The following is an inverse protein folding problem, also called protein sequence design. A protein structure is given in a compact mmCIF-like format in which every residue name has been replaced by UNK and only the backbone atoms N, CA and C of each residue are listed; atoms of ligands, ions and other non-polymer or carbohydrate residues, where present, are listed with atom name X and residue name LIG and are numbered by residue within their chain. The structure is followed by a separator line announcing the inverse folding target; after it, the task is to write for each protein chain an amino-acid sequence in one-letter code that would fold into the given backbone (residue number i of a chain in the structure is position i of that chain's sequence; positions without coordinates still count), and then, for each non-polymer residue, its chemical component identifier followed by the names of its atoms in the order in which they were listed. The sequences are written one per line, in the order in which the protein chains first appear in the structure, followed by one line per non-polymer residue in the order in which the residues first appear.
data_IF_875742344000
#
_entry.id   IF_875742344000
#
_cell.length_a   1.000
_cell.length_b   1.000
_cell.length_c   1.000
_cell.angle_alpha   90.00
_cell.angle_beta   90.00
_cell.angle_gamma   90.00
#
_symmetry.space_group_name_H-M   'P 1'
#
loop_
_entity.id
_entity.type
_entity.pdbx_description
1 polymer ?
#
# COMPACT_ATOMS: atom_id res chain seq x y z
N UNK A 1 -43.02 21.00 28.64
CA UNK A 1 -42.47 19.93 29.96
C UNK A 1 -42.11 18.82 29.29
N UNK A 2 -41.02 18.93 29.32
CA UNK A 2 -40.55 17.18 28.39
C UNK A 2 -40.60 16.29 29.75
N UNK A 3 -40.99 14.80 29.67
CA UNK A 3 -41.30 14.14 30.57
C UNK A 3 -40.02 13.51 31.16
N UNK A 4 -40.02 13.66 32.56
CA UNK A 4 -38.96 12.91 33.16
C UNK A 4 -38.25 11.75 33.35
N UNK A 5 -39.15 11.01 32.57
CA UNK A 5 -39.18 9.31 32.25
C UNK A 5 -38.42 9.01 31.03
N UNK A 6 -37.98 10.14 30.07
CA UNK A 6 -36.97 10.16 28.89
C UNK A 6 -35.77 9.44 29.26
N UNK A 7 -35.40 10.93 30.26
CA UNK A 7 -33.97 11.22 30.94
C UNK A 7 -32.96 9.64 30.94
N UNK A 8 -34.17 8.80 32.03
CA UNK A 8 -33.96 7.61 32.51
C UNK A 8 -33.12 6.43 31.50
N UNK A 9 -33.70 6.47 30.53
CA UNK A 9 -33.36 5.39 29.18
C UNK A 9 -32.39 5.87 28.59
N UNK A 10 -32.05 7.22 28.56
CA UNK A 10 -30.95 7.50 27.61
C UNK A 10 -29.52 7.51 28.81
N UNK A 11 -29.71 7.35 30.04
CA UNK A 11 -28.84 6.78 30.84
C UNK A 11 -28.64 5.35 31.54
N UNK A 12 -29.27 4.97 31.10
CA UNK A 12 -29.54 3.33 31.09
C UNK A 12 -28.89 2.65 29.72
N UNK A 13 -28.41 3.34 28.78
CA UNK A 13 -27.75 3.06 27.33
C UNK A 13 -26.50 3.47 27.39
N UNK A 14 -26.36 4.61 28.59
CA UNK A 14 -24.66 5.16 28.75
C UNK A 14 -23.50 4.39 29.62
N UNK A 15 -24.23 3.22 30.63
CA UNK A 15 -23.27 2.69 31.53
C UNK A 15 -23.57 0.84 31.31
N UNK A 16 -24.09 0.17 30.39
CA UNK A 16 -23.68 -0.63 29.48
C UNK A 16 -22.90 -1.12 28.70
N UNK A 17 -22.09 -1.16 28.34
CA UNK A 17 -20.83 -0.67 27.19
C UNK A 17 -19.47 -0.37 28.03
N UNK A 18 -19.00 -1.69 29.04
CA UNK A 18 -17.98 -2.00 28.89
C UNK A 18 -17.47 -3.54 28.04
N UNK A 19 -18.11 -3.17 26.25
CA UNK A 19 -17.67 -4.32 25.63
C UNK A 19 -16.12 -3.82 25.19
N UNK A 20 -15.40 -4.56 25.83
CA UNK A 20 -14.27 -4.65 25.76
C UNK A 20 -14.21 -5.35 24.62
N UNK A 21 -14.10 -4.76 23.70
CA UNK A 21 -13.03 -5.66 22.08
C UNK A 21 -12.12 -5.82 22.41
N UNK A 22 -11.44 -6.91 23.39
CA UNK A 22 -10.23 -7.75 23.02
C UNK A 22 -10.67 -8.80 21.68
N UNK A 23 -10.22 -7.82 20.88
CA UNK A 23 -9.20 -9.15 19.56
C UNK A 23 -9.14 -9.64 20.40
N UNK A 24 -9.55 -11.37 20.26
CA UNK A 24 -8.76 -12.61 20.64
C UNK A 24 -7.36 -12.32 20.15
N UNK A 25 -6.64 -12.43 20.96
CA UNK A 25 -5.43 -12.84 19.97
C UNK A 25 -5.22 -13.87 19.40
N UNK A 26 -4.47 -13.82 18.18
CA UNK A 26 -4.32 -15.25 17.44
C UNK A 26 -4.09 -16.65 18.02
N UNK A 27 -4.20 -16.74 19.52
CA UNK A 27 -3.90 -18.05 19.73
C UNK A 27 -4.82 -18.64 20.44
N UNK A 28 -5.74 -19.92 19.85
CA UNK A 28 -6.06 -20.73 19.72
C UNK A 28 -6.40 -21.69 18.51
N UNK A 29 -6.26 -21.05 17.16
CA UNK A 29 -7.12 -21.82 15.97
C UNK A 29 -5.86 -21.94 15.31
N UNK A 30 -4.52 -22.29 15.65
CA UNK A 30 -3.52 -23.42 15.33
C UNK A 30 -3.34 -24.57 16.22
N UNK A 31 -4.75 -25.18 15.14
CA UNK A 31 -4.29 -26.46 15.93
C UNK A 31 -2.92 -27.25 15.88
N UNK A 32 -2.48 -27.46 16.66
CA UNK A 32 -1.08 -28.02 17.22
C UNK A 32 -0.46 -29.04 15.55
N UNK A 33 -0.18 -28.56 14.57
CA UNK A 33 0.73 -29.11 14.15
C UNK A 33 2.06 -29.09 14.57
N UNK A 34 2.17 -30.13 15.59
CA UNK A 34 3.56 -30.58 15.68
C UNK A 34 4.50 -31.10 14.77
N UNK A 35 4.67 -29.97 13.81
CA UNK A 35 5.89 -29.72 13.10
C UNK A 35 6.86 -30.29 13.97
N UNK A 36 7.47 -31.21 13.91
CA UNK A 36 8.77 -31.39 14.71
C UNK A 36 9.97 -30.49 14.15
N UNK A 37 11.07 -30.42 15.55
CA UNK A 37 11.98 -29.09 15.70
C UNK A 37 12.12 -29.22 14.43
N UNK A 38 12.21 -28.21 13.81
CA UNK A 38 12.96 -27.77 12.59
C UNK A 38 14.57 -28.35 12.84
N UNK A 39 14.94 -29.13 11.58
CA UNK A 39 16.00 -29.72 11.88
C UNK A 39 17.12 -28.66 11.66
N UNK A 40 18.02 -28.52 11.82
CA UNK A 40 19.05 -27.23 11.99
C UNK A 40 19.50 -27.11 10.43
N UNK A 41 19.26 -28.36 9.66
CA UNK A 41 19.02 -27.54 8.33
C UNK A 41 18.61 -27.05 7.55
N UNK A 42 16.96 -26.58 8.32
CA UNK A 42 16.56 -26.16 7.24
C UNK A 42 16.90 -24.53 7.67
N UNK A 43 17.17 -23.75 9.00
CA UNK A 43 17.62 -22.51 9.22
C UNK A 43 18.37 -22.45 8.08
N UNK A 44 19.56 -23.03 7.72
CA UNK A 44 20.86 -22.78 6.65
C UNK A 44 20.18 -22.28 5.45
N UNK A 45 19.12 -22.84 4.77
CA UNK A 45 18.62 -22.82 3.65
C UNK A 45 17.95 -21.31 3.41
N UNK A 46 17.23 -20.97 5.21
CA UNK A 46 16.55 -19.81 4.82
C UNK A 46 17.78 -18.58 4.51
N UNK A 47 18.58 -18.89 5.38
CA UNK A 47 19.72 -17.69 5.50
C UNK A 47 20.11 -17.42 4.57
N UNK A 48 20.83 -18.34 3.83
CA UNK A 48 21.57 -18.55 2.35
C UNK A 48 20.37 -17.89 1.91
N UNK A 49 18.77 -18.05 1.35
CA UNK A 49 18.56 -17.29 0.92
C UNK A 49 18.07 -16.02 0.80
N UNK A 50 17.80 -15.57 2.07
CA UNK A 50 17.57 -14.53 2.90
C UNK A 50 18.70 -13.61 2.16
N UNK A 51 20.03 -13.70 1.92
CA UNK A 51 21.38 -13.39 1.95
C UNK A 51 22.03 -12.99 0.23
N UNK A 52 20.94 -14.24 -0.51
CA UNK A 52 20.97 -13.87 -2.12
C UNK A 52 19.89 -13.25 -2.40
N UNK A 53 18.78 -13.06 -1.55
CA UNK A 53 18.26 -11.92 -1.95
C UNK A 53 18.69 -10.16 -1.58
N UNK A 54 18.95 -10.49 -0.77
CA UNK A 54 19.92 -8.77 -0.35
C UNK A 54 21.16 -8.66 -1.54
N UNK A 55 21.83 -9.61 -1.83
CA UNK A 55 22.78 -9.89 -2.80
C UNK A 55 22.51 -9.03 -3.91
N UNK A 56 21.40 -9.59 -4.34
CA UNK A 56 20.57 -9.41 -5.74
C UNK A 56 20.12 -7.42 -5.63
N UNK A 57 19.39 -7.22 -4.53
CA UNK A 57 19.01 -6.63 -4.36
C UNK A 57 19.86 -5.16 -4.11
N UNK A 58 20.62 -5.08 -2.83
CA UNK A 58 21.50 -4.14 -2.96
C UNK A 58 22.35 -3.35 -3.93
N UNK A 59 22.23 -4.18 -4.78
CA UNK A 59 22.97 -3.44 -6.50
C UNK A 59 21.72 -2.73 -6.83
N UNK A 60 20.58 -2.62 -6.37
CA UNK A 60 19.73 -2.02 -7.41
C UNK A 60 19.48 -0.80 -6.86
N UNK A 61 19.41 0.49 -7.69
CA UNK A 61 18.85 1.97 -7.29
C UNK A 61 16.82 1.50 -7.25
N UNK A 62 16.58 2.38 -6.10
CA UNK A 62 15.40 2.32 -5.81
C UNK A 62 14.65 3.33 -6.54
N UNK A 63 15.26 4.00 -7.47
CA UNK A 63 14.94 5.06 -8.56
C UNK A 63 14.33 4.49 -9.78
N UNK A 64 14.78 3.00 -9.91
CA UNK A 64 14.39 1.96 -11.06
C UNK A 64 12.76 1.95 -10.95
N UNK A 65 12.54 1.71 -9.59
CA UNK A 65 11.08 1.04 -9.57
C UNK A 65 10.14 2.10 -8.60
N UNK A 66 11.00 3.20 -8.24
CA UNK A 66 10.20 4.20 -7.64
C UNK A 66 10.86 5.90 -8.02
N UNK A 67 10.33 5.85 -9.84
CA UNK A 67 11.10 7.09 -10.26
C UNK A 67 10.89 7.99 -9.60
N UNK A 68 11.48 9.38 -9.30
CA UNK A 68 11.39 10.54 -8.39
C UNK A 68 10.41 11.25 -9.56
N UNK A 69 9.32 12.35 -9.26
CA UNK A 69 8.54 13.23 -9.40
C UNK A 69 9.37 14.69 -10.02
N UNK A 70 10.14 13.86 -11.50
CA UNK A 70 11.21 14.94 -12.30
C UNK A 70 10.85 16.35 -12.27
N UNK A 71 11.25 17.56 -12.54
CA UNK A 71 11.34 18.72 -12.77
C UNK A 71 10.31 19.49 -13.47
N UNK A 72 9.99 18.50 -14.36
CA UNK A 72 8.90 18.80 -15.56
C UNK A 72 7.79 17.48 -15.72
N UNK A 73 7.04 16.67 -14.87
CA UNK A 73 6.93 15.94 -15.33
C UNK A 73 5.34 16.04 -16.21
N UNK A 74 5.01 14.78 -17.25
CA UNK A 74 3.64 14.81 -17.95
C UNK A 74 2.72 15.33 -17.15
N UNK A 75 1.70 15.41 -17.72
CA UNK A 75 0.49 15.23 -17.29
C UNK A 75 0.09 14.11 -16.82
N UNK A 76 0.24 13.04 -17.25
CA UNK A 76 -0.17 11.77 -16.77
C UNK A 76 0.18 11.09 -15.71
N UNK A 77 1.92 11.54 -15.47
CA UNK A 77 2.55 11.31 -14.23
C UNK A 77 2.03 12.20 -13.22
N UNK A 78 2.05 13.19 -12.96
CA UNK A 78 1.31 14.14 -12.03
C UNK A 78 -0.05 13.71 -11.82
N UNK A 79 -0.84 13.41 -12.85
CA UNK A 79 -2.45 12.55 -12.39
C UNK A 79 -2.34 11.57 -11.85
N UNK A 80 -1.40 10.51 -11.73
CA UNK A 80 -0.68 9.46 -11.24
C UNK A 80 -0.79 9.40 -9.92
N UNK A 81 0.34 10.69 -9.93
CA UNK A 81 0.74 11.19 -8.42
C UNK A 81 0.10 11.51 -7.23
N UNK A 82 -1.24 12.28 -7.73
CA UNK A 82 -2.11 12.77 -7.35
C UNK A 82 -3.19 11.52 -6.94
N UNK A 83 -3.02 10.80 -7.67
CA UNK A 83 -4.29 9.33 -7.54
C UNK A 83 -3.40 8.18 -6.49
N UNK A 84 -2.10 8.18 -6.89
CA UNK A 84 -1.00 7.42 -5.63
C UNK A 84 -1.41 8.63 -4.32
N UNK A 85 -1.38 9.64 -4.15
CA UNK A 85 -1.52 10.14 -2.36
C UNK A 85 -2.87 10.18 -2.24
N UNK A 86 -3.81 10.18 -3.24
CA UNK A 86 -5.36 10.13 -2.70
C UNK A 86 -5.51 8.19 -2.44
N UNK A 87 -5.43 7.67 -3.14
CA UNK A 87 -5.10 6.48 -2.36
C UNK A 87 -4.37 5.76 -1.29
N UNK A 88 -3.56 6.87 -1.11
CA UNK A 88 -2.55 6.34 0.25
C UNK A 88 -3.15 6.87 1.17
N UNK A 89 -3.63 7.86 0.96
CA UNK A 89 -4.65 8.70 2.33
C UNK A 89 -5.90 7.96 2.32
N UNK A 90 -6.37 7.56 1.70
CA UNK A 90 -7.59 6.68 1.97
C UNK A 90 -7.83 5.66 3.04
N UNK A 91 -6.12 4.47 2.72
CA UNK A 91 -5.61 3.86 3.73
C UNK A 91 -6.21 3.52 5.24
N UNK A 92 -6.01 5.33 5.39
CA UNK A 92 -6.55 5.91 7.08
C UNK A 92 -8.07 6.33 6.81
N UNK A 93 -8.99 6.07 6.30
CA UNK A 93 -10.12 6.23 6.11
C UNK A 93 -11.14 5.04 6.66
N UNK A 94 -11.57 4.91 7.04
CA UNK A 94 -12.60 3.86 7.73
C UNK A 94 -14.18 4.07 7.27
N UNK A 95 -14.84 3.50 6.30
CA UNK A 95 -16.02 3.80 6.07
C UNK A 95 -17.00 2.50 6.43
N UNK A 96 -17.60 2.48 7.49
CA UNK A 96 -18.73 0.88 7.47
C UNK A 96 -19.18 0.10 6.41
N UNK A 97 -19.13 -1.01 5.92
CA UNK A 97 -18.63 -1.95 7.00
C UNK A 97 -17.21 -1.96 7.05
N UNK A 98 -16.07 -1.56 6.46
CA UNK A 98 -14.85 -1.39 5.64
C UNK A 98 -14.33 -0.90 6.67
N UNK A 99 -13.35 -1.16 7.82
CA UNK A 99 -12.92 -0.62 8.76
C UNK A 99 -11.48 0.19 8.33
N UNK A 100 -10.95 0.90 8.95
CA UNK A 100 -9.64 1.40 8.00
C UNK A 100 -8.41 0.73 7.61
N UNK A 101 -7.70 1.28 6.93
CA UNK A 101 -6.54 -0.32 6.98
C UNK A 101 -5.65 0.15 7.92
N UNK A 102 -5.43 1.28 8.05
CA UNK A 102 -4.19 1.86 9.24
C UNK A 102 -4.86 3.18 10.38
N UNK A 103 -4.40 2.49 11.71
CA UNK A 103 -5.60 3.77 12.31
C UNK A 103 -4.38 4.42 12.58
N UNK A 104 -4.46 6.31 12.22
CA UNK A 104 -3.23 7.15 12.65
C UNK A 104 -2.53 7.04 13.89
N UNK A 105 -1.47 6.62 14.24
CA UNK A 105 -1.12 6.75 14.85
C UNK A 105 -0.99 7.44 16.15
N UNK A 106 -1.17 7.42 17.50
CA UNK A 106 -1.54 8.65 18.58
C UNK A 106 -0.36 8.45 19.17
N UNK A 107 0.18 9.95 19.01
CA UNK A 107 1.03 10.44 19.56
C UNK A 107 0.80 11.18 21.21
N UNK A 108 1.93 10.54 22.08
CA UNK A 108 1.84 11.06 23.10
C UNK A 108 2.10 12.60 23.40
N UNK A 109 1.47 13.57 22.89
CA UNK A 109 2.09 15.01 23.60
C UNK A 109 1.37 15.93 22.11
N UNK A 110 1.54 14.89 20.88
CA UNK A 110 0.44 15.48 19.75
C UNK A 110 -0.71 15.34 20.23
N UNK A 111 -1.68 16.33 19.77
CA UNK A 111 -3.03 16.43 19.90
C UNK A 111 -3.06 15.49 18.73
N UNK A 112 -3.68 13.82 18.57
CA UNK A 112 -3.79 13.65 17.41
C UNK A 112 -5.03 13.77 16.43
N UNK A 113 -5.49 15.04 16.80
CA UNK A 113 -6.44 15.95 15.46
C UNK A 113 -5.33 16.44 14.55
N UNK A 114 -4.42 16.62 14.86
CA UNK A 114 -3.62 17.57 14.10
C UNK A 114 -2.77 16.71 12.65
N UNK A 115 -2.43 15.45 13.15
CA UNK A 115 -2.34 14.13 12.08
C UNK A 115 -3.64 14.16 10.91
N UNK A 116 -4.43 13.99 12.16
CA UNK A 116 -6.01 14.23 11.30
C UNK A 116 -6.52 14.94 10.11
N UNK A 117 -6.43 16.28 11.27
CA UNK A 117 -6.33 17.93 10.06
C UNK A 117 -5.40 17.61 9.25
N UNK A 118 -3.93 17.14 8.84
CA UNK A 118 -3.25 17.05 8.13
C UNK A 118 -3.52 15.98 7.07
N UNK A 119 -4.04 14.87 7.38
CA UNK A 119 -4.66 13.98 6.44
C UNK A 119 -5.78 14.73 5.81
N UNK A 120 -6.78 15.50 6.33
CA UNK A 120 -7.90 15.81 5.77
C UNK A 120 -7.88 16.93 4.97
N UNK A 121 -7.10 17.27 4.96
CA UNK A 121 -6.14 18.82 4.49
C UNK A 121 -5.38 18.44 3.62
N UNK A 122 -4.80 17.36 2.95
CA UNK A 122 -4.33 16.60 2.23
C UNK A 122 -5.05 15.98 1.07
N UNK A 123 -5.52 15.32 1.75
CA UNK A 123 -6.71 14.76 0.54
C UNK A 123 -7.38 15.72 -0.32
N UNK A 124 -8.18 16.61 0.60
CA UNK A 124 -8.74 17.69 -0.45
C UNK A 124 -8.19 18.57 -0.90
N UNK A 125 -6.74 18.75 -0.49
CA UNK A 125 -5.32 19.25 -1.90
C UNK A 125 -5.39 18.50 -3.07
N UNK A 126 -4.92 17.44 -2.72
CA UNK A 126 -4.73 16.40 -3.83
C UNK A 126 -6.18 16.46 -4.84
N UNK A 127 -7.15 16.51 -4.32
CA UNK A 127 -8.15 15.81 -5.19
C UNK A 127 -8.89 17.39 -5.72
N UNK A 128 -8.70 18.03 -5.63
CA UNK A 128 -8.19 19.97 -6.02
C UNK A 128 -7.13 19.74 -7.15
N UNK A 129 -5.83 19.16 -6.67
CA UNK A 129 -4.81 19.22 -8.01
C UNK A 129 -5.42 18.73 -8.95
N UNK A 130 -5.50 17.23 -8.47
CA UNK A 130 -5.89 16.33 -9.70
C UNK A 130 -7.27 17.07 -10.74
N UNK A 131 -8.27 17.53 -10.33
CA UNK A 131 -9.23 18.61 -11.25
C UNK A 131 -8.08 19.58 -11.72
N UNK A 132 -7.32 20.12 -11.51
CA UNK A 132 -6.67 21.10 -12.20
C UNK A 132 -5.77 20.74 -13.32
N UNK A 133 -5.03 19.17 -12.81
CA UNK A 133 -4.45 18.59 -13.72
C UNK A 133 -4.94 18.21 -15.11
N UNK A 134 -5.94 17.93 -14.99
CA UNK A 134 -7.23 17.83 -16.16
C UNK A 134 -7.76 19.21 -16.94
N UNK A 135 -7.31 20.38 -16.76
CA UNK A 135 -7.57 21.55 -17.59
C UNK A 135 -6.42 21.36 -18.60
N UNK A 136 -7.32 21.38 -20.05
CA UNK A 136 -6.04 21.95 -21.27
C UNK A 136 -5.36 23.08 -21.07
N UNK A 137 -4.16 23.54 -21.49
CA UNK A 137 -3.29 24.69 -21.34
C UNK A 137 -2.97 25.21 -19.86
N UNK A 138 -3.52 24.13 -18.59
CA UNK A 138 -2.68 24.49 -16.75
C UNK A 138 -1.51 24.22 -16.89
N UNK A 139 -0.91 23.51 -17.24
CA UNK A 139 0.71 22.97 -17.22
C UNK A 139 1.64 23.85 -17.77
N UNK A 140 1.85 25.25 -17.32
CA UNK A 140 3.06 25.81 -17.41
C UNK A 140 3.80 25.54 -16.44
N UNK A 141 4.83 25.79 -16.71
CA UNK A 141 6.43 24.69 -15.85
C UNK A 141 6.32 25.87 -14.11
N UNK A 142 5.90 26.73 -13.79
CA UNK A 142 5.33 27.68 -12.80
C UNK A 142 4.30 27.03 -12.59
N UNK A 143 3.25 26.60 -13.11
CA UNK A 143 2.38 25.52 -12.61
C UNK A 143 2.82 24.52 -11.88
N UNK A 144 3.34 23.46 -13.06
CA UNK A 144 4.01 22.61 -12.71
C UNK A 144 4.77 22.65 -11.25
N UNK A 145 5.37 23.04 -10.94
CA UNK A 145 5.97 23.37 -9.84
C UNK A 145 5.08 23.86 -8.44
N UNK A 146 5.04 24.65 -8.88
CA UNK A 146 3.19 24.78 -7.57
C UNK A 146 2.36 23.57 -7.49
N UNK A 147 2.44 22.27 -8.26
CA UNK A 147 1.74 21.34 -8.55
C UNK A 147 2.34 20.19 -8.03
N UNK A 148 4.08 20.22 -8.24
CA UNK A 148 4.57 19.04 -7.86
C UNK A 148 5.20 18.97 -6.33
N UNK A 149 5.04 20.79 -5.72
CA UNK A 149 5.31 20.97 -4.38
C UNK A 149 4.92 20.34 -3.15
N UNK A 150 3.10 20.24 -3.59
CA UNK A 150 2.69 19.40 -2.43
C UNK A 150 2.92 17.60 -2.14
N UNK A 151 3.89 17.52 -3.11
CA UNK A 151 3.66 15.60 -3.10
C UNK A 151 5.19 15.44 -2.95
N UNK A 152 6.24 16.30 -3.34
CA UNK A 152 7.43 16.00 -2.70
C UNK A 152 8.66 17.07 -2.00
N UNK A 153 7.97 18.17 -1.82
CA UNK A 153 8.05 19.14 -1.02
C UNK A 153 9.16 19.07 0.18
N UNK A 154 9.55 20.10 0.85
CA UNK A 154 9.77 19.89 2.23
C UNK A 154 8.83 20.54 3.02
N UNK A 155 8.64 20.19 4.51
CA UNK A 155 7.69 20.68 5.40
C UNK A 155 7.16 21.86 5.43
N UNK A 156 6.05 22.48 4.97
CA UNK A 156 5.66 23.58 4.67
C UNK A 156 3.94 23.39 5.16
N UNK A 157 3.75 24.70 5.75
CA UNK A 157 1.85 24.81 6.46
C UNK A 157 1.18 24.82 5.59
N UNK A 158 1.41 24.85 4.08
CA UNK A 158 0.78 24.82 2.76
C UNK A 158 0.89 23.25 2.06
N UNK A 159 1.58 22.29 2.78
CA UNK A 159 1.59 20.68 2.44
C UNK A 159 1.10 20.00 3.28
N UNK A 160 0.33 19.85 3.75
CA UNK A 160 -0.37 19.20 4.59
C UNK A 160 0.41 17.84 4.42
N UNK A 161 0.18 16.93 3.38
CA UNK A 161 0.71 15.37 2.93
C UNK A 161 2.39 15.28 3.23
N UNK A 162 3.12 16.45 2.79
CA UNK A 162 4.63 16.53 3.19
C UNK A 162 4.98 16.19 4.81
N UNK A 163 4.07 17.27 5.42
CA UNK A 163 4.11 17.41 6.86
C UNK A 163 3.49 16.39 7.62
N UNK A 164 2.56 15.11 7.24
CA UNK A 164 1.92 14.20 7.12
C UNK A 164 2.48 13.27 7.35
N UNK A 165 3.80 13.08 6.43
CA UNK A 165 4.74 11.56 5.74
C UNK A 165 5.69 11.86 6.86
N UNK A 166 6.21 13.20 6.76
CA UNK A 166 7.29 13.77 7.41
C UNK A 166 7.51 13.20 8.71
N UNK A 167 6.10 13.16 9.48
CA UNK A 167 5.79 13.70 10.81
C UNK A 167 6.74 12.12 11.44
N UNK A 168 7.34 11.49 12.44
CA UNK A 168 8.63 11.23 13.00
C UNK A 168 7.97 9.66 13.15
N UNK A 169 6.54 9.82 13.93
CA UNK A 169 5.62 8.83 13.86
C UNK A 169 5.17 8.15 13.22
N UNK A 170 4.47 8.36 12.13
CA UNK A 170 3.89 8.31 11.55
C UNK A 170 5.03 8.01 10.16
N UNK A 171 5.80 8.55 9.77
CA UNK A 171 7.24 7.93 9.44
C UNK A 171 7.74 6.68 9.63
N UNK A 172 7.74 6.70 11.11
CA UNK A 172 8.39 5.47 11.97
C UNK A 172 7.37 3.86 11.64
N UNK A 173 6.02 4.48 11.60
CA UNK A 173 5.08 3.06 11.71
C UNK A 173 5.06 2.88 10.45
N UNK A 174 5.01 4.14 9.21
CA UNK A 174 4.85 3.16 8.14
C UNK A 174 6.61 2.26 7.68
N UNK A 175 7.25 2.68 7.71
CA UNK A 175 8.62 1.76 7.87
C UNK A 175 8.78 0.56 8.61
N UNK A 176 7.98 0.07 10.18
CA UNK A 176 7.90 -0.36 10.38
C UNK A 176 6.46 -1.58 9.73
N UNK A 177 5.79 -1.04 9.35
CA UNK A 177 4.73 -1.77 8.25
C UNK A 177 5.57 -2.35 7.09
N UNK A 178 6.23 -1.91 6.87
CA UNK A 178 7.28 -2.25 5.41
C UNK A 178 8.29 -3.39 6.02
N UNK A 179 9.14 -3.24 7.02
CA UNK A 179 9.25 -4.18 7.87
C UNK A 179 8.92 -5.67 7.56
N UNK A 180 7.76 -5.52 8.35
CA UNK A 180 6.80 -6.43 8.35
C UNK A 180 6.05 -6.75 7.33
N UNK A 181 5.98 -6.00 6.04
CA UNK A 181 5.57 -7.14 5.00
C UNK A 181 6.88 -7.60 4.45
N UNK A 182 8.14 -7.13 4.05
CA UNK A 182 9.16 -7.24 3.67
C UNK A 182 9.91 -8.46 4.36
N UNK A 183 9.61 -9.18 5.36
CA UNK A 183 9.75 -10.01 5.99
C UNK A 183 8.56 -11.44 5.87
N UNK A 184 7.34 -10.96 5.32
CA UNK A 184 6.63 -11.90 5.15
C UNK A 184 6.76 -12.48 3.47
N UNK A 185 6.67 -11.48 2.65
CA UNK A 185 7.49 -11.55 1.05
C UNK A 185 8.98 -12.45 1.06
N UNK A 186 10.00 -12.36 1.85
CA UNK A 186 11.21 -13.28 2.36
C UNK A 186 10.71 -14.21 2.36
N UNK A 187 9.35 -14.65 3.29
CA UNK A 187 9.09 -16.17 3.55
C UNK A 187 8.06 -16.80 2.72
N UNK A 188 7.54 -15.86 1.99
CA UNK A 188 6.15 -16.14 1.18
C UNK A 188 7.20 -16.68 -0.44
N UNK A 189 8.38 -16.16 -0.26
CA UNK A 189 9.38 -16.32 -1.53
C UNK A 189 10.08 -17.39 -1.32
N UNK A 190 10.18 -18.29 -0.76
CA UNK A 190 11.02 -18.77 0.03
C UNK A 190 11.95 -20.17 -1.49
N UNK A 191 11.52 -19.84 -2.42
CA UNK A 191 11.62 -20.63 -3.88
C UNK A 191 12.61 -19.98 -4.91
N UNK A 192 12.51 -18.30 -4.78
CA UNK A 192 12.81 -17.81 -5.96
C UNK A 192 13.03 -16.19 -5.27
N UNK A 193 14.35 -15.47 -5.61
CA UNK A 193 14.84 -14.44 -5.14
C UNK A 193 14.65 -13.65 -6.40
N UNK A 194 13.82 -13.45 -7.29
CA UNK A 194 12.81 -12.77 -7.91
C UNK A 194 11.76 -12.66 -7.54
N UNK A 195 11.00 -13.05 -6.81
CA UNK A 195 9.71 -13.27 -6.44
C UNK A 195 9.55 -11.93 -5.71
N UNK A 196 10.35 -11.49 -4.58
CA UNK A 196 9.75 -10.21 -3.75
C UNK A 196 9.75 -9.17 -5.01
N UNK A 197 8.87 -8.16 -4.73
CA UNK A 197 8.87 -6.94 -5.39
C UNK A 197 10.18 -6.39 -4.43
N UNK A 198 11.09 -5.32 -5.20
CA UNK A 198 12.57 -5.28 -5.06
C UNK A 198 12.03 -3.14 -4.68
N UNK A 199 11.12 -2.32 -4.78
CA UNK A 199 10.36 -1.30 -4.70
C UNK A 199 10.13 -1.42 -3.17
N UNK A 200 9.56 -2.53 -2.80
CA UNK A 200 9.01 -2.95 -0.85
C UNK A 200 10.38 -3.40 -0.48
N UNK A 201 11.05 -3.86 -0.87
CA UNK A 201 11.87 -4.50 -0.26
C UNK A 201 13.54 -3.62 -0.55
N UNK A 202 13.62 -2.60 -1.01
CA UNK A 202 14.26 -0.99 -0.97
C UNK A 202 14.03 -0.38 -0.43
N UNK A 203 12.60 0.24 -0.30
CA UNK A 203 12.15 1.29 0.72
C UNK A 203 12.01 0.34 2.33
N UNK A 204 11.86 -0.54 2.29
CA UNK A 204 12.38 -0.88 3.72
C UNK A 204 13.45 -0.67 4.41
N UNK A 205 14.40 -0.70 3.73
CA UNK A 205 15.54 -0.15 4.33
C UNK A 205 15.86 1.31 4.79
N UNK A 206 16.23 1.19 6.35
CA UNK A 206 16.36 2.98 7.09
C UNK A 206 16.92 3.87 5.88
N UNK A 207 18.35 4.00 5.16
CA UNK A 207 18.95 4.56 4.73
C UNK A 207 18.34 4.65 3.50
N UNK A 208 17.47 3.70 2.93
CA UNK A 208 16.82 4.05 1.87
C UNK A 208 15.45 5.03 1.99
N UNK A 209 15.06 4.28 2.98
CA UNK A 209 13.51 5.44 3.78
C UNK A 209 13.50 6.56 3.85
N UNK A 210 14.68 6.94 4.42
CA UNK A 210 14.90 8.64 5.00
C UNK A 210 15.30 9.28 3.76
N UNK A 211 16.19 8.76 2.75
CA UNK A 211 16.35 9.76 1.27
C UNK A 211 14.90 9.73 0.54
N UNK A 212 13.88 9.36 0.62
CA UNK A 212 12.78 9.36 -0.29
C UNK A 212 12.00 10.22 0.26
N UNK A 213 11.33 10.90 -1.33
CA UNK A 213 10.77 11.96 -0.59
C UNK A 213 9.02 11.51 -0.82
N UNK A 214 8.37 12.13 0.08
CA UNK A 214 6.92 11.73 0.58
C UNK A 214 5.99 10.69 -0.55
N UNK A 215 6.02 11.39 -1.81
CA UNK A 215 5.29 10.71 -3.08
C UNK A 215 6.13 9.18 -3.14
N UNK A 216 6.94 9.22 -3.26
CA UNK A 216 7.41 7.83 -3.36
C UNK A 216 7.47 7.10 -2.08
N UNK A 217 7.24 7.24 -0.27
CA UNK A 217 7.14 6.81 0.47
C UNK A 217 5.52 6.27 0.49
N UNK A 218 4.71 6.71 0.10
CA UNK A 218 3.26 6.70 -0.62
C UNK A 218 3.28 5.59 -1.41
N UNK A 219 4.06 5.93 -2.07
CA UNK A 219 4.00 4.59 -3.78
C UNK A 219 4.34 3.19 -2.59
N UNK A 220 5.55 3.17 -1.86
CA UNK A 220 5.87 2.24 -1.30
C UNK A 220 5.12 1.48 -0.51
N UNK A 221 4.25 2.27 0.38
CA UNK A 221 3.32 1.42 1.22
C UNK A 221 2.44 0.85 0.41
N UNK A 222 1.54 1.64 -0.83
CA UNK A 222 0.51 1.51 -1.52
C UNK A 222 1.36 -0.17 -2.42
N UNK A 223 2.33 -0.42 -2.85
CA UNK A 223 2.91 -1.32 -3.03
C UNK A 223 3.43 -2.60 -2.33
N UNK A 224 3.35 -1.97 -1.13
CA UNK A 224 3.53 -3.21 -0.08
C UNK A 224 1.85 -3.72 0.46
N UNK A 225 1.17 -2.91 0.43
CA UNK A 225 -0.39 -3.01 0.96
C UNK A 225 -1.03 -4.62 -0.35
N UNK A 226 -0.62 -4.10 -1.47
CA UNK A 226 -0.77 -5.20 -2.55
C UNK A 226 -0.22 -6.23 -2.02
N UNK A 227 1.36 -6.49 -1.92
CA UNK A 227 1.81 -7.84 -1.30
C UNK A 227 1.34 -7.94 -0.23
N UNK A 228 0.66 -7.57 0.75
CA UNK A 228 0.27 -8.25 1.80
C UNK A 228 -1.15 -8.43 1.85
N UNK A 229 -1.96 -8.09 0.69
CA UNK A 229 -3.29 -8.35 0.37
C UNK A 229 -3.74 -10.04 -0.27
N UNK A 230 -2.17 -9.65 -1.23
CA UNK A 230 -1.77 -11.32 -1.85
C UNK A 230 -1.47 -12.36 -1.20
N UNK A 231 -0.44 -11.94 -0.07
CA UNK A 231 -0.21 -12.90 1.16
C UNK A 231 -1.12 -13.22 1.81
N UNK A 232 -2.02 -12.70 2.06
CA UNK A 232 -3.15 -13.47 2.87
C UNK A 232 -4.18 -14.16 2.00
N UNK A 233 -4.89 -13.77 0.97
CA UNK A 233 -5.13 -14.36 0.06
C UNK A 233 -4.38 -15.73 -0.58
N UNK A 234 -3.48 -15.74 -0.67
CA UNK A 234 -2.70 -17.05 -0.86
C UNK A 234 -2.89 -18.10 0.09
N UNK A 235 -2.82 -17.40 1.62
CA UNK A 235 -2.68 -18.28 3.07
C UNK A 235 -4.59 -18.78 2.69
N UNK A 236 -5.21 -17.99 2.51
CA UNK A 236 -7.08 -18.37 2.10
C UNK A 236 -7.34 -19.34 1.47
N UNK A 237 -6.64 -19.16 0.30
CA UNK A 237 -7.25 -20.57 -0.93
C UNK A 237 -6.44 -21.46 -0.48
N UNK A 238 -5.34 -21.74 0.25
CA UNK A 238 -4.52 -22.54 0.30
C UNK A 238 -3.25 -22.98 -0.57
N UNK A 239 -3.14 -21.89 -1.18
CA UNK A 239 -1.89 -21.85 -2.31
C UNK A 239 -0.69 -22.47 -1.92
N UNK A 240 -0.58 -21.43 -0.62
CA UNK A 240 0.74 -21.94 -0.32
C UNK A 240 0.83 -24.13 -0.13
N UNK A 241 -0.08 -24.02 0.61
CA UNK A 241 0.20 -25.83 0.90
C UNK A 241 0.41 -26.62 -0.45
N UNK A 242 -0.75 -26.14 -1.30
CA UNK A 242 -0.78 -26.63 -2.45
C UNK A 242 0.48 -26.60 -3.36
N UNK A 243 1.01 -25.58 -3.57
CA UNK A 243 2.42 -25.33 -4.17
C UNK A 243 3.39 -26.30 -3.43
N UNK A 244 3.41 -26.31 -2.14
CA UNK A 244 4.21 -26.80 -1.10
C UNK A 244 4.24 -28.15 -1.51
N UNK A 245 3.18 -28.68 -1.46
CA UNK A 245 2.81 -30.26 -1.78
C UNK A 245 3.48 -30.38 -3.48
N UNK A 246 2.68 -29.65 -4.08
CA UNK A 246 3.64 -30.01 -5.59
C UNK A 246 5.03 -29.56 -5.40
N UNK A 247 5.59 -29.33 -4.69
CA UNK A 247 7.10 -29.21 -5.09
C UNK A 247 7.47 -30.44 -4.63
N UNK A 248 7.24 -30.78 -3.23
CA UNK A 248 7.52 -32.17 -2.57
C UNK A 248 7.27 -33.30 -3.47
N UNK A 249 6.40 -33.15 -4.44
CA UNK A 249 5.88 -33.99 -5.41
C UNK A 249 6.48 -33.82 -6.61
N UNK A 250 7.42 -33.01 -6.95
CA UNK A 250 8.48 -32.67 -7.82
C UNK A 250 9.91 -33.66 -7.72
N UNK A 251 10.04 -34.83 -8.67
CA UNK A 251 11.14 -35.58 -8.32
C UNK A 251 12.68 -34.53 -8.52
N UNK A 252 13.42 -34.73 -7.47
CA UNK A 252 14.49 -33.48 -7.18
C UNK A 252 15.11 -32.89 -8.83
N UNK A 253 15.17 -31.66 -9.01
CA UNK A 253 15.12 -31.21 -10.25
C UNK A 253 16.58 -30.90 -10.33
N UNK A 254 17.45 -31.39 -11.20
CA UNK A 254 18.59 -30.88 -11.48
C UNK A 254 18.82 -29.97 -11.52
N UNK A 255 19.88 -29.10 -10.59
CA UNK A 255 20.01 -27.41 -10.71
C UNK A 255 20.83 -27.14 -11.69
N UNK A 256 20.55 -26.94 -13.42
CA UNK A 256 20.72 -26.30 -13.90
C UNK A 256 20.70 -24.62 -14.00
N UNK A 257 21.52 -23.93 -14.33
CA UNK A 257 21.31 -22.16 -13.59
C UNK A 257 20.92 -21.22 -14.65
N UNK A 258 20.94 -21.56 -15.97
CA UNK A 258 20.09 -20.85 -16.89
C UNK A 258 18.77 -21.11 -17.48
N UNK A 259 17.70 -21.32 -16.91
CA UNK A 259 15.99 -21.36 -17.79
C UNK A 259 15.44 -21.38 -16.43
N UNK A 260 15.54 -20.28 -15.64
CA UNK A 260 14.78 -20.18 -14.46
C UNK A 260 13.68 -18.33 -14.58
N UNK A 261 14.18 -17.82 -15.60
CA UNK A 261 13.29 -16.63 -15.69
C UNK A 261 12.45 -16.67 -17.35
N UNK A 262 11.96 -17.68 -17.65
CA UNK A 262 11.20 -18.25 -18.73
C UNK A 262 10.19 -19.24 -17.87
N UNK A 263 10.33 -19.64 -16.92
CA UNK A 263 9.01 -20.42 -16.40
C UNK A 263 7.75 -19.88 -15.33
N UNK A 264 8.73 -18.54 -14.49
CA UNK A 264 7.92 -18.12 -14.17
C UNK A 264 7.02 -16.49 -14.90
N UNK A 265 7.18 -16.50 -15.69
CA UNK A 265 6.17 -16.28 -17.15
C UNK A 265 5.25 -16.38 -18.08
N UNK A 266 6.00 -17.93 -18.67
CA UNK A 266 5.30 -18.46 -19.50
C UNK A 266 4.09 -19.12 -18.70
N UNK A 267 3.40 -19.37 -17.50
CA UNK A 267 2.22 -19.66 -17.08
C UNK A 267 1.58 -18.44 -16.66
N UNK A 268 2.16 -16.90 -17.19
CA UNK A 268 1.34 -15.98 -16.15
C UNK A 268 0.01 -15.58 -17.31
N UNK A 269 0.17 -16.32 -18.58
CA UNK A 269 -1.03 -16.31 -19.37
C UNK A 269 -2.48 -17.09 -18.85
N UNK A 270 -2.32 -18.10 -18.26
CA UNK A 270 -3.46 -19.20 -17.17
C UNK A 270 -3.85 -18.48 -16.21
N UNK A 271 -2.68 -17.03 -15.29
CA UNK A 271 -3.59 -16.63 -14.44
C UNK A 271 -4.98 -15.68 -14.72
N UNK A 272 -6.00 -15.63 -14.56
CA UNK A 272 -6.82 -14.41 -14.37
C UNK A 272 -6.00 -13.45 -13.94
N UNK A 273 -4.99 -13.12 -14.24
CA UNK A 273 -4.29 -12.05 -14.25
C UNK A 273 -5.04 -11.04 -13.06
N UNK A 274 -4.16 -10.76 -11.88
CA UNK A 274 -3.87 -9.63 -11.15
C UNK A 274 -2.64 -8.83 -11.85
N UNK A 275 -2.15 -8.71 -13.05
CA UNK A 275 -1.38 -8.40 -13.84
C UNK A 275 -1.81 -6.39 -13.50
N UNK A 276 -0.84 -6.15 -13.06
CA UNK A 276 -1.23 -4.62 -13.76
C UNK A 276 -1.68 -3.42 -13.67
N UNK A 277 -2.62 -3.46 -13.02
CA UNK A 277 -3.54 -2.41 -12.92
C UNK A 277 -3.36 -1.37 -14.30
N UNK A 278 -3.92 -1.49 -15.55
CA UNK A 278 -4.23 -0.70 -16.83
C UNK A 278 -5.33 -0.02 -16.33
N UNK A 279 -4.79 0.99 -15.11
CA UNK A 279 -5.78 2.23 -15.22
C UNK A 279 -5.50 3.19 -16.61
N UNK A 280 -4.91 2.37 -17.34
CA UNK A 280 -4.63 3.74 -18.33
C UNK A 280 -5.20 3.76 -19.71
N UNK A 281 -6.67 2.78 -19.51
CA UNK A 281 -7.40 3.44 -20.93
C UNK A 281 -9.07 2.96 -20.26
N UNK A 282 -9.50 2.48 -19.23
CA UNK A 282 -11.17 2.07 -18.93
C UNK A 282 -11.58 3.46 -18.10
N UNK A 283 -10.50 3.68 -16.93
CA UNK A 283 -11.09 4.96 -16.69
C UNK A 283 -11.30 6.25 -17.65
N UNK A 284 -10.65 6.89 -18.75
CA UNK A 284 -10.84 7.72 -19.33
C UNK A 284 -11.98 7.92 -20.46
N UNK A 285 -12.82 6.47 -20.48
CA UNK A 285 -13.98 6.01 -21.24
C UNK A 285 -14.88 6.47 -20.12
N UNK A 286 -15.00 6.02 -18.93
CA UNK A 286 -16.20 6.15 -18.21
C UNK A 286 -16.47 7.84 -18.02
N UNK A 287 -15.58 8.83 -18.14
CA UNK A 287 -15.56 9.81 -17.93
C UNK A 287 -16.16 10.66 -19.12
N UNK A 288 -15.98 10.32 -20.23
CA UNK A 288 -15.90 10.86 -21.75
C UNK A 288 -17.53 10.35 -22.17
N UNK A 289 -18.20 9.52 -21.99
CA UNK A 289 -19.81 8.98 -22.03
C UNK A 289 -20.45 9.83 -20.70
N UNK A 290 -20.00 9.71 -19.63
CA UNK A 290 -20.79 11.16 -19.02
C UNK A 290 -21.18 12.52 -18.92
N UNK A 291 -19.89 13.25 -19.77
CA UNK A 291 -20.12 14.29 -20.22
C UNK A 291 -20.59 14.62 -21.70
N UNK A 292 -21.13 13.07 -22.16
CA UNK A 292 -21.83 13.35 -23.36
C UNK A 292 -23.70 13.32 -23.03
N UNK A 293 -23.85 11.98 -22.34
CA UNK A 293 -25.19 12.21 -21.62
C UNK A 293 -25.81 13.33 -20.79
N UNK A 294 -25.00 14.57 -20.34
CA UNK A 294 -25.33 15.57 -20.07
C UNK A 294 -25.95 16.71 -20.92
N UNK A 295 -25.53 16.82 -22.12
CA UNK A 295 -25.86 17.39 -23.57
C UNK A 295 -26.97 17.36 -24.14
N UNK A 296 -27.08 15.77 -23.80
CA UNK A 296 -28.29 15.60 -25.18
C UNK A 296 -29.67 15.75 -24.31
N UNK A 297 -30.16 15.92 -23.18
CA UNK A 297 -30.74 16.28 -21.88
C UNK A 297 -31.76 17.93 -22.18
N UNK A 298 -30.47 18.32 -22.33
CA UNK A 298 -30.94 20.19 -22.79
C UNK A 298 -31.89 20.21 -24.16
N UNK A 299 -31.88 19.68 -25.65
CA UNK A 299 -32.35 19.77 -26.58
C UNK A 299 -33.66 19.24 -26.70
N UNK A 300 -34.95 18.92 -25.36
CA UNK A 300 -35.87 19.05 -25.97
C UNK A 300 -36.63 19.88 -24.86
N UNK A 301 -36.97 21.02 -25.88
CA UNK A 301 -38.21 21.99 -25.66
C UNK A 301 -38.87 21.37 -26.90
#
# INVERSE_FOLDING_TARGET
MADRDEVALLICFLFLLPLVFTLPAPNEACAELRLGAPSSSASSTIDTMVSRIEEAYDQLSIDIFLPPLGPSPTRERLEEAFNSAIQFLALFDGHPPNPPFFTVPHVIGTTSTKLEEWRHKALAQAREKLIECAIPGNLMPTRIAYMTGPLTGANHPKRPFCNFLNHPDVSRFLLDYLHSVRSQMERACHASAGGANAAVYLAAKSEVWATLDPLRRAEAVLEAKGWREWIVLEAHLGGHVARYQARRQQPAYDPSPIVWWRFIFADAESFPLASSFHHRKAGQEGWRLAGRASAEVGLAK
#
